data_IF_302764329011
#
_entry.id   IF_302764329011
#
_cell.length_a   1.000
_cell.length_b   1.000
_cell.length_c   1.000
_cell.angle_alpha   90.00
_cell.angle_beta   90.00
_cell.angle_gamma   90.00
#
_symmetry.space_group_name_H-M   'P 1'
#
loop_
_entity.id
_entity.type
_entity.pdbx_description
1 polymer ?
#
# COMPACT_ATOMS: atom_id res chain seq x y z
N UNK A 1 9.39 68.54 -14.00
CA UNK A 1 8.70 67.98 -13.34
C UNK A 1 7.25 67.53 -14.08
N UNK A 2 7.68 66.02 -14.58
CA UNK A 2 6.84 65.30 -15.54
C UNK A 2 5.53 64.60 -14.78
N UNK A 3 4.40 64.30 -16.15
CA UNK A 3 3.13 64.58 -16.40
C UNK A 3 2.31 63.17 -15.39
N UNK A 4 1.35 62.71 -15.33
CA UNK A 4 -0.02 62.07 -15.75
C UNK A 4 0.18 60.36 -15.98
N UNK A 5 -0.21 59.66 -14.56
CA UNK A 5 -0.60 58.55 -14.83
C UNK A 5 -1.65 58.16 -14.21
N UNK A 6 -3.14 57.96 -15.93
CA UNK A 6 -3.68 57.15 -15.97
C UNK A 6 -3.58 56.30 -16.92
N UNK A 7 -3.67 55.29 -16.97
CA UNK A 7 -4.32 53.53 -17.89
C UNK A 7 -3.26 53.03 -17.96
N UNK A 8 -3.89 51.38 -16.89
CA UNK A 8 -3.69 50.12 -17.35
C UNK A 8 -4.26 49.11 -16.60
N UNK A 9 -6.06 49.20 -17.50
CA UNK A 9 -6.89 48.70 -16.87
C UNK A 9 -6.33 47.29 -16.44
N UNK A 10 -6.93 46.12 -16.03
CA UNK A 10 -6.69 45.17 -15.70
C UNK A 10 -6.41 44.20 -17.50
N UNK A 11 -5.17 43.68 -17.67
CA UNK A 11 -5.05 42.41 -18.39
C UNK A 11 -5.37 41.14 -18.13
N UNK A 12 -5.81 40.12 -18.07
CA UNK A 12 -5.99 39.11 -17.31
C UNK A 12 -5.04 38.74 -18.25
N UNK A 13 -4.01 37.82 -17.95
CA UNK A 13 -3.03 37.10 -19.28
C UNK A 13 -3.81 35.87 -19.53
N UNK A 14 -4.61 35.80 -21.00
CA UNK A 14 -5.15 34.98 -21.84
C UNK A 14 -3.89 34.29 -22.61
N UNK A 15 -4.41 32.62 -22.30
CA UNK A 15 -3.51 31.59 -22.80
C UNK A 15 -1.71 31.49 -21.38
N UNK A 16 -2.88 30.75 -20.70
CA UNK A 16 -2.28 29.52 -19.88
C UNK A 16 -2.90 28.39 -20.60
N UNK A 17 -1.52 28.01 -21.13
CA UNK A 17 -2.26 26.76 -22.15
C UNK A 17 -2.17 25.96 -20.86
N UNK A 18 -3.15 25.21 -20.98
CA UNK A 18 -3.73 24.06 -19.59
C UNK A 18 -3.01 22.78 -19.92
N UNK A 19 -1.62 22.48 -21.40
CA UNK A 19 -0.77 21.71 -21.23
C UNK A 19 0.63 21.98 -20.55
N UNK A 20 0.69 23.69 -20.47
CA UNK A 20 1.68 23.73 -19.68
C UNK A 20 1.83 23.95 -18.25
N UNK A 21 0.39 24.34 -17.62
CA UNK A 21 0.09 24.26 -16.20
C UNK A 21 0.26 22.27 -15.74
N UNK A 22 0.37 21.64 -16.41
CA UNK A 22 0.27 20.13 -16.19
C UNK A 22 1.19 19.87 -15.71
N UNK A 23 2.49 20.19 -16.51
CA UNK A 23 4.17 20.50 -16.23
C UNK A 23 4.51 20.18 -15.17
N UNK A 24 4.14 20.76 -14.84
CA UNK A 24 4.63 21.93 -13.87
C UNK A 24 4.31 20.99 -12.38
N UNK A 25 3.29 20.55 -12.53
CA UNK A 25 2.70 19.44 -11.34
C UNK A 25 3.54 17.60 -11.56
N UNK A 26 3.92 17.54 -12.94
CA UNK A 26 4.06 16.31 -13.02
C UNK A 26 5.76 15.74 -13.17
N UNK A 27 6.58 16.75 -12.48
CA UNK A 27 7.94 16.63 -12.37
C UNK A 27 7.82 15.87 -10.67
N UNK A 28 7.40 15.16 -10.08
CA UNK A 28 7.42 13.96 -9.02
C UNK A 28 7.27 12.67 -9.26
N UNK A 29 8.33 12.06 -10.36
CA UNK A 29 8.34 10.48 -10.22
C UNK A 29 7.02 9.83 -9.98
N UNK A 30 6.39 9.94 -11.01
CA UNK A 30 5.42 9.17 -10.76
C UNK A 30 5.11 8.00 -12.00
N UNK A 31 6.24 6.95 -10.98
CA UNK A 31 5.50 6.02 -12.25
C UNK A 31 6.99 4.99 -12.70
N UNK A 32 8.27 5.82 -13.20
CA UNK A 32 9.27 4.94 -13.19
C UNK A 32 10.35 4.10 -11.85
N UNK A 33 8.96 2.99 -11.97
CA UNK A 33 9.83 2.12 -10.64
C UNK A 33 9.22 0.45 -11.78
N UNK A 34 9.66 0.36 -12.74
CA UNK A 34 9.76 -1.32 -13.34
C UNK A 34 11.55 -1.15 -12.89
N UNK A 35 11.75 -1.26 -11.75
CA UNK A 35 12.90 -2.44 -11.01
C UNK A 35 12.74 -3.06 -10.08
N UNK A 36 12.51 -4.52 -10.57
CA UNK A 36 12.49 -5.67 -9.19
C UNK A 36 13.23 -5.37 -8.37
N UNK A 37 12.29 -4.61 -7.08
CA UNK A 37 12.97 -3.93 -6.37
C UNK A 37 12.99 -5.20 -5.14
N UNK A 38 14.03 -5.82 -4.87
CA UNK A 38 14.30 -6.76 -3.89
C UNK A 38 13.80 -5.73 -2.71
N UNK A 39 13.36 -6.54 -1.51
CA UNK A 39 13.18 -5.50 -0.17
C UNK A 39 14.57 -4.87 0.61
N UNK A 40 15.44 -5.94 0.42
CA UNK A 40 16.93 -4.92 1.16
C UNK A 40 17.30 -4.11 0.32
N UNK A 41 16.76 -3.26 -0.77
CA UNK A 41 17.31 -2.32 -1.67
C UNK A 41 16.32 -0.94 -1.11
N UNK A 42 15.54 -1.87 -0.38
CA UNK A 42 14.58 -0.05 0.43
C UNK A 42 15.47 0.54 1.41
N UNK A 43 15.84 2.03 1.46
CA UNK A 43 16.09 2.43 3.24
C UNK A 43 15.55 1.29 4.01
N UNK A 44 16.43 1.50 5.06
CA UNK A 44 16.07 0.57 6.32
C UNK A 44 15.26 0.58 6.84
N UNK A 45 14.64 1.94 7.09
CA UNK A 45 13.55 2.31 8.06
C UNK A 45 12.28 2.34 7.05
N UNK A 46 12.42 2.11 5.83
CA UNK A 46 11.06 1.68 5.01
C UNK A 46 11.01 -0.07 4.44
N UNK A 47 11.69 -0.66 4.96
CA UNK A 47 11.94 -2.38 5.38
C UNK A 47 10.54 -2.30 6.29
N UNK A 48 9.58 -3.52 5.80
CA UNK A 48 8.40 -3.69 6.84
C UNK A 48 8.75 -4.22 8.24
N UNK A 49 9.65 -5.12 8.59
CA UNK A 49 9.89 -5.34 9.65
C UNK A 49 10.83 -4.27 10.57
N UNK A 50 11.66 -3.45 10.01
CA UNK A 50 12.48 -2.73 10.68
C UNK A 50 11.95 -1.17 10.99
N UNK A 51 10.15 -0.95 9.61
CA UNK A 51 9.78 -0.17 9.92
C UNK A 51 8.87 -0.29 11.35
N UNK A 52 8.16 -1.79 11.20
CA UNK A 52 8.06 -1.87 12.56
C UNK A 52 8.25 -2.32 13.58
N UNK A 53 9.78 -1.98 13.68
CA UNK A 53 10.42 -2.24 14.90
C UNK A 53 10.98 -0.98 15.70
N UNK A 54 10.37 0.42 14.49
CA UNK A 54 11.41 1.84 14.85
C UNK A 54 9.74 2.60 14.76
N UNK A 55 9.31 1.86 14.37
CA UNK A 55 7.74 2.79 14.41
C UNK A 55 6.74 1.91 15.28
N UNK A 56 5.62 1.62 14.73
CA UNK A 56 4.11 0.66 15.17
C UNK A 56 3.82 0.53 14.42
N UNK A 57 2.84 -0.65 14.60
CA UNK A 57 2.37 -1.61 14.00
C UNK A 57 1.16 -1.05 12.38
N UNK A 58 0.95 -0.01 13.03
CA UNK A 58 -0.39 1.08 12.17
C UNK A 58 0.55 2.09 11.60
N UNK A 59 1.68 2.15 11.43
CA UNK A 59 2.39 2.63 10.40
C UNK A 59 2.55 1.79 9.23
N UNK A 60 2.55 0.93 9.18
CA UNK A 60 2.48 -0.13 8.06
C UNK A 60 1.10 -0.05 7.45
N UNK A 61 0.97 -0.39 5.74
CA UNK A 61 0.11 -0.69 4.93
C UNK A 61 -0.30 -2.36 5.29
N UNK A 62 -1.69 -2.58 4.94
CA UNK A 62 -2.06 -3.65 4.84
C UNK A 62 -1.02 -4.91 3.89
N UNK A 63 -0.29 -4.26 2.94
CA UNK A 63 0.64 -5.26 2.02
C UNK A 63 1.83 -5.01 2.79
N UNK A 64 2.17 -3.86 3.82
CA UNK A 64 3.88 -4.38 4.80
C UNK A 64 2.91 -5.24 5.65
N UNK A 65 2.11 -5.44 6.28
CA UNK A 65 1.78 -6.23 7.46
C UNK A 65 1.83 -7.43 7.12
N UNK A 66 1.44 -7.83 5.65
CA UNK A 66 1.26 -8.85 4.70
C UNK A 66 2.38 -9.36 4.29
N UNK A 67 3.57 -8.54 3.57
CA UNK A 67 4.32 -8.85 3.23
C UNK A 67 5.52 -10.06 4.61
N UNK A 68 5.30 -8.97 5.84
CA UNK A 68 5.76 -9.44 6.96
C UNK A 68 5.66 -11.10 7.13
N UNK A 69 4.48 -11.26 7.26
CA UNK A 69 3.25 -12.96 7.35
C UNK A 69 4.01 -13.54 6.19
N UNK A 70 3.98 -13.10 5.12
CA UNK A 70 4.37 -13.81 3.55
C UNK A 70 6.12 -14.61 3.84
N UNK A 71 7.08 -13.30 4.83
CA UNK A 71 8.28 -13.58 4.85
C UNK A 71 9.48 -13.28 3.61
N UNK A 72 8.32 -14.04 2.26
CA UNK A 72 9.68 -13.70 1.15
C UNK A 72 8.92 -13.60 -0.33
N UNK A 73 9.27 -13.05 -0.95
CA UNK A 73 8.76 -12.94 -2.22
C UNK A 73 8.26 -13.81 -2.93
N UNK A 74 8.44 -13.89 -4.20
CA UNK A 74 8.69 -14.85 -5.32
C UNK A 74 9.40 -14.54 -6.31
N UNK A 75 10.06 -15.54 -7.52
CA UNK A 75 10.89 -15.22 -9.00
C UNK A 75 10.38 -14.01 -9.56
N UNK A 76 10.84 -12.66 -9.17
CA UNK A 76 10.49 -11.64 -10.00
C UNK A 76 9.34 -10.86 -9.27
N UNK A 77 8.91 -11.03 -8.07
CA UNK A 77 8.02 -9.97 -6.71
C UNK A 77 8.57 -10.21 -6.03
N UNK A 78 8.75 -8.75 -5.19
CA UNK A 78 8.84 -8.94 -3.79
C UNK A 78 7.89 -9.41 -2.93
N UNK A 79 8.49 -9.25 -1.74
CA UNK A 79 7.21 -9.82 -0.59
C UNK A 79 5.85 -8.27 -0.49
N UNK A 80 6.38 -7.50 -0.73
CA UNK A 80 5.35 -6.56 -0.73
C UNK A 80 4.75 -6.44 -1.89
N UNK A 81 5.55 -6.46 -2.89
CA UNK A 81 5.03 -6.90 -4.31
C UNK A 81 3.61 -8.39 -4.49
N UNK A 82 3.83 -8.97 -3.82
CA UNK A 82 3.13 -10.48 -4.05
C UNK A 82 2.11 -10.26 -2.86
N UNK A 83 2.26 -9.38 -1.58
CA UNK A 83 1.37 -8.85 -1.13
C UNK A 83 -0.19 -7.78 -1.38
N UNK A 84 0.78 -7.29 -2.35
CA UNK A 84 -0.58 -6.19 -3.07
C UNK A 84 -1.37 -6.71 -4.15
N UNK A 85 -0.50 -7.84 -4.74
CA UNK A 85 -1.37 -8.85 -5.75
C UNK A 85 -2.31 -10.20 -5.17
N UNK A 86 -1.76 -10.06 -3.52
CA UNK A 86 -2.72 -10.75 -2.72
C UNK A 86 -4.13 -10.05 -2.08
N UNK A 87 -3.80 -8.96 -1.92
CA UNK A 87 -4.62 -8.17 -1.05
C UNK A 87 -5.83 -7.99 -2.72
N UNK A 88 -5.38 -7.47 -3.59
CA UNK A 88 -5.94 -6.76 -5.05
C UNK A 88 -6.80 -8.23 -5.31
N UNK A 89 -6.54 -9.10 -5.27
CA UNK A 89 -7.19 -10.49 -5.28
C UNK A 89 -8.31 -10.80 -4.86
N UNK A 90 -8.51 -10.30 -3.64
CA UNK A 90 -9.44 -10.39 -2.17
C UNK A 90 -10.38 -9.49 -1.99
N UNK A 91 -9.99 -8.28 -3.02
CA UNK A 91 -10.64 -7.49 -3.13
C UNK A 91 -9.89 -6.07 -2.34
N UNK A 92 -9.19 -6.33 -2.39
CA UNK A 92 -8.06 -4.59 -1.71
C UNK A 92 -8.22 -4.39 0.04
N UNK A 93 -9.01 -5.64 0.99
CA UNK A 93 -8.70 -5.20 2.30
C UNK A 93 -8.74 -6.55 2.83
N UNK A 94 -8.19 -6.77 3.89
CA UNK A 94 -8.39 -8.17 4.75
C UNK A 94 -10.12 -9.05 5.09
N UNK A 95 -11.19 -8.14 4.56
CA UNK A 95 -12.14 -8.07 4.97
C UNK A 95 -12.14 -9.34 3.62
N UNK A 96 -12.19 -9.21 2.77
CA UNK A 96 -12.00 -10.22 1.11
C UNK A 96 -11.59 -11.46 1.46
N UNK A 97 -10.84 -11.88 2.51
CA UNK A 97 -10.54 -13.23 2.34
C UNK A 97 -11.68 -14.13 2.98
N UNK A 98 -12.34 -13.18 3.88
CA UNK A 98 -13.94 -14.04 4.03
C UNK A 98 -14.66 -14.28 3.23
N UNK A 99 -14.94 -15.68 3.35
CA UNK A 99 -15.67 -16.60 2.04
C UNK A 99 -15.12 -16.74 0.66
N UNK A 100 -13.78 -16.85 0.99
CA UNK A 100 -13.18 -17.02 -0.86
C UNK A 100 -12.43 -18.47 -0.48
N UNK A 101 -12.45 -19.41 -1.68
CA UNK A 101 -11.60 -20.59 -1.71
C UNK A 101 -10.44 -20.70 -1.65
N UNK A 102 -9.37 -21.20 -0.85
CA UNK A 102 -8.57 -21.03 -0.45
C UNK A 102 -8.04 -21.74 -1.93
N UNK A 103 -8.51 -22.47 -3.06
CA UNK A 103 -7.78 -22.88 -4.03
C UNK A 103 -8.14 -21.46 -5.14
N UNK A 104 -8.60 -20.67 -5.04
CA UNK A 104 -8.47 -19.42 -5.30
C UNK A 104 -7.31 -18.51 -5.71
N UNK A 105 -6.79 -18.85 -4.06
CA UNK A 105 -5.83 -17.75 -3.60
C UNK A 105 -4.45 -18.56 -3.96
N UNK A 106 -4.59 -19.87 -4.32
CA UNK A 106 -3.21 -20.80 -4.56
C UNK A 106 -2.99 -20.53 -5.95
N UNK A 107 -3.83 -19.73 -6.74
CA UNK A 107 -3.50 -19.28 -7.83
C UNK A 107 -1.71 -18.41 -8.24
N UNK A 108 -2.13 -17.46 -7.10
CA UNK A 108 -1.06 -16.59 -7.36
C UNK A 108 0.02 -17.34 -7.22
N UNK A 109 1.40 -17.02 -8.21
CA UNK A 109 2.23 -17.64 -8.39
C UNK A 109 3.17 -16.74 -7.43
N UNK A 110 3.76 -17.74 -6.50
CA UNK A 110 4.21 -17.66 -4.87
C UNK A 110 3.40 -17.48 -3.42
N UNK A 111 2.15 -17.89 -4.11
CA UNK A 111 1.57 -18.36 -2.88
C UNK A 111 1.10 -19.71 -2.82
N UNK A 112 1.63 -20.43 -2.43
CA UNK A 112 1.64 -21.54 -1.75
C UNK A 112 0.80 -22.40 -0.38
N UNK A 113 0.71 -23.10 0.00
CA UNK A 113 0.07 -23.96 1.38
C UNK A 113 0.87 -23.19 2.91
N UNK A 114 2.22 -23.47 2.82
CA UNK A 114 3.23 -22.72 3.91
C UNK A 114 2.77 -21.43 3.84
N UNK A 115 2.14 -20.42 3.01
CA UNK A 115 2.25 -19.04 3.26
C UNK A 115 0.63 -18.65 3.56
N UNK A 116 -0.21 -19.53 2.74
CA UNK A 116 -1.49 -19.52 3.10
C UNK A 116 -1.93 -20.13 5.08
N UNK A 117 -0.98 -21.55 5.15
CA UNK A 117 -1.16 -21.89 6.58
C UNK A 117 -0.80 -20.46 7.34
N UNK A 118 0.02 -20.05 7.44
CA UNK A 118 0.60 -18.83 7.95
C UNK A 118 -0.14 -17.84 7.78
N UNK A 119 -1.23 -16.98 6.71
CA UNK A 119 -2.27 -16.47 7.02
C UNK A 119 -3.17 -16.74 7.58
N UNK A 120 -3.32 -17.84 7.28
CA UNK A 120 -4.85 -18.54 8.12
C UNK A 120 -5.12 -18.57 9.63
N UNK A 121 -3.66 -18.63 10.08
CA UNK A 121 -3.55 -19.15 11.11
C UNK A 121 -3.45 -17.65 12.29
N UNK A 122 -2.61 -16.86 10.99
CA UNK A 122 -2.38 -15.63 11.55
C UNK A 122 -4.30 -14.68 12.02
N UNK A 123 -4.99 -14.93 10.88
CA UNK A 123 -6.28 -14.45 11.01
C UNK A 123 -7.21 -15.48 11.99
N UNK A 124 -6.87 -16.73 12.47
CA UNK A 124 -7.54 -17.32 13.11
C UNK A 124 -7.05 -16.79 14.73
N UNK A 125 -5.64 -16.20 15.02
CA UNK A 125 -5.47 -15.99 16.24
C UNK A 125 -6.06 -14.43 16.74
N UNK A 126 -6.41 -13.86 15.47
CA UNK A 126 -6.56 -12.15 15.48
C UNK A 126 -8.58 -12.66 15.85
N UNK A 127 -9.05 -13.67 15.50
CA UNK A 127 -10.30 -13.63 15.62
C UNK A 127 -10.94 -14.09 16.75
N UNK A 128 -9.59 -15.23 17.64
CA UNK A 128 -9.88 -15.63 18.68
C UNK A 128 -9.80 -14.64 19.65
N UNK A 129 -9.01 -13.70 19.91
CA UNK A 129 -8.41 -12.50 20.54
C UNK A 129 -9.48 -11.84 20.50
N UNK A 130 -10.28 -11.49 19.16
CA UNK A 130 -11.80 -10.90 19.44
C UNK A 130 -12.88 -11.17 20.26
N UNK A 131 -12.76 -12.66 19.47
CA UNK A 131 -14.13 -13.33 20.66
C UNK A 131 -14.16 -13.14 21.68
N UNK A 132 -12.91 -13.54 22.39
CA UNK A 132 -12.73 -13.26 23.50
C UNK A 132 -12.78 -12.01 24.75
N UNK A 133 -12.31 -11.42 23.78
CA UNK A 133 -12.56 -9.86 24.44
C UNK A 133 -13.88 -9.45 24.36
N UNK A 134 -14.68 -9.56 23.30
CA UNK A 134 -16.27 -9.60 23.46
C UNK A 134 -17.19 -10.45 24.30
N UNK A 135 -16.26 -11.26 24.45
CA UNK A 135 -17.44 -12.53 26.02
C UNK A 135 -17.09 -11.49 27.35
N UNK A 136 -15.54 -11.35 27.51
CA UNK A 136 -15.15 -10.51 28.60
C UNK A 136 -16.33 -9.43 28.99
N UNK A 137 -16.88 -8.84 28.11
CA UNK A 137 -17.51 -7.44 27.62
C UNK A 137 -19.02 -7.64 27.76
N UNK A 138 -19.53 -8.93 28.06
CA UNK A 138 -20.28 -9.39 27.83
C UNK A 138 -21.10 -9.12 26.48
N UNK A 139 -20.92 -8.97 25.43
CA UNK A 139 -21.42 -7.91 24.13
C UNK A 139 -22.06 -9.20 23.47
N UNK A 140 -21.61 -10.47 24.20
CA UNK A 140 -22.19 -11.84 23.75
C UNK A 140 -22.32 -12.62 24.80
#
# INVERSE_FOLDING_TARGET
>A
MPKNNRSKITQTPSSYDVKQGLSLFMDKDIGAANKKSKIKNLPEDQRPREKMLKYSPEELSDAELLAIILRTGTKGKSAIELAEELLESVGGSFKGFSGRDIKDITKIKGIKNAKLVAIAATMEIAHRILKQAFREKGIF
#
